data_IF_029989853212
#
_entry.id   IF_029989853212
#
_cell.length_a   1.000
_cell.length_b   1.000
_cell.length_c   1.000
_cell.angle_alpha   90.00
_cell.angle_beta   90.00
_cell.angle_gamma   90.00
#
_symmetry.space_group_name_H-M   'P 1'
#
loop_
_entity.id
_entity.type
_entity.pdbx_description
1 polymer ?
#
# COMPACT_ATOMS: atom_id res chain seq x y z
N UNK A 1 4.30 8.64 10.01
CA UNK A 1 3.36 7.40 10.65
C UNK A 1 2.79 6.24 9.75
N UNK A 2 2.02 5.18 10.69
CA UNK A 2 2.14 4.00 9.97
C UNK A 2 0.67 3.92 9.40
N UNK A 3 0.67 3.51 8.07
CA UNK A 3 -0.87 3.26 7.53
C UNK A 3 -1.06 1.37 7.40
N UNK A 4 -2.19 0.87 8.39
CA UNK A 4 -2.56 -0.21 8.18
C UNK A 4 -3.35 -0.83 7.35
N UNK A 5 -2.70 -1.75 6.24
CA UNK A 5 -3.99 -2.96 5.28
C UNK A 5 -4.65 -4.28 6.24
N UNK A 6 -5.96 -4.36 5.73
CA UNK A 6 -5.72 -5.58 6.79
C UNK A 6 -6.23 -6.54 4.84
N UNK A 7 -5.82 -7.52 5.12
CA UNK A 7 -5.92 -8.89 3.96
C UNK A 7 -6.15 -9.72 4.34
N UNK A 8 -6.96 -10.43 3.29
CA UNK A 8 -7.84 -11.95 3.91
C UNK A 8 -7.00 -12.80 2.42
N UNK A 9 -6.40 -12.42 2.45
CA UNK A 9 -5.51 -13.49 1.15
C UNK A 9 -4.46 -14.13 1.91
N UNK A 10 -3.94 -15.12 1.53
CA UNK A 10 -2.98 -16.29 1.69
C UNK A 10 -2.11 -15.73 0.72
N UNK A 11 -0.67 -15.39 0.75
CA UNK A 11 0.02 -15.33 -0.53
C UNK A 11 1.05 -14.30 -0.80
N UNK A 12 1.71 -13.87 -1.86
CA UNK A 12 2.46 -12.63 -2.31
C UNK A 12 1.60 -11.43 -2.87
N UNK A 13 1.54 -10.94 -1.54
CA UNK A 13 0.75 -9.47 -1.08
C UNK A 13 1.93 -8.25 -2.03
N UNK A 14 1.79 -7.32 -3.12
CA UNK A 14 2.42 -6.50 -3.30
C UNK A 14 1.73 -5.28 -3.45
N UNK A 15 2.32 -4.32 -2.93
CA UNK A 15 1.69 -2.58 -2.18
C UNK A 15 2.56 -2.01 -2.82
N UNK A 16 2.13 -0.99 -3.69
CA UNK A 16 2.41 0.18 -4.48
C UNK A 16 1.68 1.28 -4.26
N UNK A 17 2.61 2.30 -4.40
CA UNK A 17 1.86 3.90 -3.60
C UNK A 17 2.59 4.59 -4.92
N UNK A 18 1.70 5.60 -5.44
CA UNK A 18 1.95 6.26 -6.38
C UNK A 18 1.50 7.73 -6.31
N UNK A 19 2.31 8.57 -6.81
CA UNK A 19 1.80 9.89 -6.58
C UNK A 19 0.90 10.19 -7.98
N UNK A 20 -0.14 11.34 -8.02
CA UNK A 20 -1.02 11.81 -8.50
C UNK A 20 -0.60 12.43 -10.07
N UNK A 21 0.56 12.18 -10.55
CA UNK A 21 1.17 12.00 -11.60
C UNK A 21 1.31 10.53 -12.18
N UNK A 22 1.54 9.93 -11.37
CA UNK A 22 1.49 8.38 -11.58
C UNK A 22 2.87 7.46 -11.33
N UNK A 23 3.73 8.57 -10.68
CA UNK A 23 4.94 8.41 -10.68
C UNK A 23 4.90 6.90 -9.67
N UNK A 24 5.66 6.16 -8.97
CA UNK A 24 6.11 5.32 -8.18
C UNK A 24 7.39 5.81 -7.35
N UNK A 25 6.45 5.88 -5.75
CA UNK A 25 7.06 6.89 -4.27
C UNK A 25 7.72 5.19 -4.02
N UNK A 26 6.64 4.46 -3.82
CA UNK A 26 7.32 3.00 -3.01
C UNK A 26 6.86 1.74 -3.00
N UNK A 27 7.80 0.78 -3.06
CA UNK A 27 6.93 -0.44 -3.09
C UNK A 27 7.30 -1.43 -2.13
N UNK A 28 6.76 -2.44 -1.80
CA UNK A 28 6.74 -3.35 -0.77
C UNK A 28 5.98 -4.36 -1.54
N UNK A 29 6.85 -5.50 -0.87
CA UNK A 29 6.32 -7.56 -1.23
C UNK A 29 6.63 -7.93 -0.02
N UNK A 30 5.34 -8.40 0.19
CA UNK A 30 5.02 -8.98 1.59
C UNK A 30 4.56 -10.00 1.11
N UNK A 31 4.99 -11.60 2.35
CA UNK A 31 3.84 -13.00 2.19
C UNK A 31 2.96 -12.38 2.91
N UNK A 32 1.97 -12.66 2.85
CA UNK A 32 0.52 -12.56 3.93
C UNK A 32 0.24 -14.07 4.45
N UNK A 33 0.03 -14.14 5.84
CA UNK A 33 -1.94 -15.14 6.10
C UNK A 33 -2.44 -14.26 5.94
N UNK A 34 -3.85 -15.18 5.55
CA UNK A 34 -5.23 -14.63 5.93
C UNK A 34 -5.60 -14.07 7.15
N UNK A 35 -5.54 -12.54 7.55
CA UNK A 35 -6.09 -12.06 8.61
C UNK A 35 -4.82 -11.06 9.14
N UNK A 36 -4.07 -11.16 8.48
CA UNK A 36 -3.08 -10.47 8.79
C UNK A 36 -2.97 -8.68 8.65
N UNK A 37 -2.86 -7.71 9.38
CA UNK A 37 -2.49 -6.33 9.28
C UNK A 37 -1.33 -6.15 8.73
N UNK A 38 -0.57 -5.22 8.17
CA UNK A 38 0.24 -4.55 7.65
C UNK A 38 0.85 -3.48 7.51
N UNK A 39 1.61 -2.88 8.17
CA UNK A 39 2.15 -1.97 8.55
C UNK A 39 3.11 -1.40 7.40
N UNK A 40 3.07 -0.14 7.17
CA UNK A 40 4.08 0.28 6.11
C UNK A 40 4.21 2.21 6.54
N UNK A 41 6.05 2.45 6.63
CA UNK A 41 6.43 3.50 7.05
C UNK A 41 6.18 5.00 5.67
N UNK A 42 5.20 5.59 6.15
CA UNK A 42 5.38 6.56 4.74
C UNK A 42 6.11 7.87 5.34
N UNK A 43 6.93 7.99 6.19
CA UNK A 43 7.83 8.97 6.80
C UNK A 43 8.54 9.92 5.51
N UNK A 44 8.91 9.17 4.63
CA UNK A 44 9.64 9.70 3.55
C UNK A 44 8.61 10.30 2.47
N UNK A 45 7.43 9.78 2.23
CA UNK A 45 6.40 10.79 1.79
C UNK A 45 6.19 12.51 2.44
N UNK A 46 6.60 13.34 1.25
CA UNK A 46 5.87 14.59 1.48
C UNK A 46 4.01 14.46 1.78
N UNK A 47 3.82 15.60 2.53
CA UNK A 47 2.45 15.81 2.82
C UNK A 47 1.75 15.88 1.29
N UNK A 48 0.25 15.12 1.51
CA UNK A 48 -0.14 15.11 -0.07
C UNK A 48 -1.27 13.97 -0.06
N UNK A 49 -1.66 13.56 -1.30
CA UNK A 49 -2.36 12.70 -1.74
C UNK A 49 -2.05 11.87 -2.43
N UNK A 50 -2.18 10.30 -2.44
CA UNK A 50 -1.32 9.33 -2.99
C UNK A 50 -2.50 8.52 -3.78
N UNK A 51 -2.32 7.16 -3.95
CA UNK A 51 -2.97 6.66 -4.84
C UNK A 51 -2.09 5.08 -4.40
N UNK A 52 -2.71 4.10 -3.82
CA UNK A 52 -2.16 3.14 -3.13
C UNK A 52 -2.82 1.93 -3.76
N UNK A 53 -2.00 1.04 -4.41
CA UNK A 53 -2.78 -0.02 -5.23
C UNK A 53 -1.93 -1.59 -4.25
N UNK A 54 -2.78 -2.16 -4.04
CA UNK A 54 -2.53 -3.68 -3.61
C UNK A 54 -2.99 -4.39 -4.87
N UNK A 55 -1.70 -5.39 -5.09
CA UNK A 55 -1.95 -6.53 -5.72
C UNK A 55 -2.44 -7.96 -5.02
N UNK A 56 -2.76 -8.80 -5.32
CA UNK A 56 -2.75 -10.02 -4.24
C UNK A 56 -3.32 -11.28 -5.46
N UNK A 57 -2.75 -12.15 -5.50
CA UNK A 57 -3.83 -13.46 -6.02
C UNK A 57 -4.65 -12.98 -7.90
N UNK A 58 -3.28 -12.59 -8.27
CA UNK A 58 -3.67 -11.64 -9.72
C UNK A 58 -4.77 -10.80 -9.50
N UNK A 59 -5.20 -10.22 -8.39
CA UNK A 59 -6.20 -9.20 -8.71
C UNK A 59 -5.62 -7.64 -8.33
N UNK A 60 -6.03 -6.78 -8.14
CA UNK A 60 -5.64 -5.24 -7.86
C UNK A 60 -6.69 -4.64 -7.41
N UNK A 61 -6.69 -3.79 -6.27
CA UNK A 61 -7.44 -2.79 -5.99
C UNK A 61 -6.99 -1.84 -5.28
N UNK A 62 -7.03 -0.60 -5.53
CA UNK A 62 -6.51 0.86 -5.81
C UNK A 62 -7.18 2.05 -4.77
N UNK A 63 -6.57 2.46 -3.79
CA UNK A 63 -7.75 3.39 -3.01
C UNK A 63 -6.80 4.55 -2.65
N UNK A 64 -7.29 5.69 -2.61
CA UNK A 64 -6.55 6.58 -1.73
C UNK A 64 -6.29 6.82 -0.64
N UNK A 65 -4.50 7.63 -0.93
CA UNK A 65 -3.78 7.73 0.51
C UNK A 65 -3.99 9.28 1.02
N UNK A 66 -3.97 9.74 1.97
CA UNK A 66 -4.10 11.43 2.32
C UNK A 66 -2.99 10.93 3.49
N UNK A 67 -1.90 11.79 3.54
CA UNK A 67 -0.97 11.97 4.10
C UNK A 67 -0.88 13.22 4.81
N UNK A 68 -1.43 13.71 5.89
CA UNK A 68 -1.63 14.85 6.87
C UNK A 68 -0.48 15.32 7.67
N UNK A 69 0.71 15.88 7.66
CA UNK A 69 1.61 16.32 8.19
C UNK A 69 2.60 17.28 8.59
#
# INVERSE_FOLDING_TARGET
SGIYLHTNVNGPVQIRVFDLAGQLRMEYSIRSTASDYFSFDTSELPGGMYLIQVLADGKSTTDKLLINR
#
